data_IF_048647172009
#
_entry.id   IF_048647172009
#
_cell.length_a   1.000
_cell.length_b   1.000
_cell.length_c   1.000
_cell.angle_alpha   90.00
_cell.angle_beta   90.00
_cell.angle_gamma   90.00
#
_symmetry.space_group_name_H-M   'P 1'
#
loop_
_entity.id
_entity.type
_entity.pdbx_description
1 polymer ?
#
# COMPACT_ATOMS: atom_id res chain seq x y z
N UNK A 1 -18.54 -20.50 -29.86
CA UNK A 1 -19.12 -21.43 -28.39
C UNK A 1 -17.93 -21.37 -27.60
N UNK A 2 -16.43 -21.34 -28.13
CA UNK A 2 -15.49 -21.78 -27.18
C UNK A 2 -15.35 -20.18 -26.65
N UNK A 3 -15.52 -19.37 -26.94
CA UNK A 3 -14.99 -17.78 -26.50
C UNK A 3 -15.69 -17.32 -25.44
N UNK A 4 -16.76 -17.65 -25.76
CA UNK A 4 -18.10 -17.58 -24.63
C UNK A 4 -17.68 -17.93 -23.26
N UNK A 5 -17.35 -19.07 -23.29
CA UNK A 5 -16.63 -20.36 -22.11
C UNK A 5 -15.47 -20.06 -21.70
N UNK A 6 -14.48 -19.80 -22.64
CA UNK A 6 -13.35 -19.17 -21.92
C UNK A 6 -13.19 -17.56 -21.42
N UNK A 7 -14.14 -17.04 -21.38
CA UNK A 7 -14.15 -15.91 -21.21
C UNK A 7 -15.32 -15.78 -19.47
N UNK A 8 -16.20 -16.76 -19.43
CA UNK A 8 -16.74 -17.38 -18.39
C UNK A 8 -15.94 -17.93 -17.16
N UNK A 9 -14.52 -18.81 -17.75
CA UNK A 9 -13.82 -19.25 -16.99
C UNK A 9 -12.69 -18.40 -16.50
N UNK A 10 -12.43 -17.68 -17.58
CA UNK A 10 -11.39 -16.43 -16.78
C UNK A 10 -12.04 -15.51 -16.45
N UNK A 11 -13.11 -14.89 -16.00
CA UNK A 11 -13.76 -14.04 -15.19
C UNK A 11 -14.16 -14.67 -13.81
N UNK A 12 -14.33 -16.32 -13.74
CA UNK A 12 -14.45 -16.91 -12.63
C UNK A 12 -13.10 -17.02 -11.98
N UNK A 13 -12.34 -17.23 -12.66
CA UNK A 13 -10.81 -17.57 -12.19
C UNK A 13 -10.46 -15.94 -11.38
N UNK A 14 -10.64 -15.18 -12.20
CA UNK A 14 -9.59 -13.76 -11.55
C UNK A 14 -10.58 -13.40 -10.43
N UNK A 15 -11.78 -13.34 -10.54
CA UNK A 15 -12.65 -13.31 -9.22
C UNK A 15 -12.64 -14.06 -8.11
N UNK A 16 -12.37 -15.68 -8.20
CA UNK A 16 -11.38 -16.47 -6.89
C UNK A 16 -10.34 -15.85 -6.62
N UNK A 17 -9.44 -15.47 -7.80
CA UNK A 17 -7.83 -14.88 -7.48
C UNK A 17 -8.00 -13.71 -6.81
N UNK A 18 -9.13 -13.08 -7.03
CA UNK A 18 -8.98 -11.86 -6.31
C UNK A 18 -9.49 -12.13 -4.54
N UNK A 19 -10.26 -12.65 -4.78
CA UNK A 19 -10.77 -13.40 -3.54
C UNK A 19 -9.71 -13.87 -2.62
N UNK A 20 -8.57 -15.04 -3.19
CA UNK A 20 -7.87 -15.68 -2.48
C UNK A 20 -6.53 -14.33 -2.27
N UNK A 21 -5.99 -13.55 -2.88
CA UNK A 21 -5.23 -12.39 -2.65
C UNK A 21 -5.52 -11.84 -1.64
N UNK A 22 -6.75 -10.98 -1.79
CA UNK A 22 -7.21 -10.74 -0.51
C UNK A 22 -6.89 -10.87 0.60
N UNK A 23 -7.18 -12.27 1.18
CA UNK A 23 -6.93 -13.13 2.02
C UNK A 23 -5.03 -13.59 2.68
N UNK A 24 -4.71 -13.48 1.66
CA UNK A 24 -2.87 -13.28 1.26
C UNK A 24 -2.16 -11.75 1.57
N UNK A 25 -3.05 -10.84 1.86
CA UNK A 25 -2.33 -9.57 2.07
C UNK A 25 -1.53 -9.27 3.51
N UNK A 26 -2.29 -10.44 3.94
CA UNK A 26 -0.94 -10.14 5.49
C UNK A 26 -0.01 -11.08 5.07
N UNK A 27 0.38 -11.87 4.48
CA UNK A 27 1.56 -12.40 4.20
C UNK A 27 2.54 -11.70 2.87
N UNK A 28 1.67 -11.04 2.18
CA UNK A 28 2.00 -10.29 0.79
C UNK A 28 3.21 -8.72 1.43
N UNK A 29 1.95 -8.22 2.87
CA UNK A 29 3.00 -7.08 3.61
C UNK A 29 3.89 -7.53 4.39
N UNK A 30 4.17 -9.06 4.92
CA UNK A 30 4.85 -9.40 5.69
C UNK A 30 6.40 -9.64 4.15
N UNK A 31 6.23 -10.23 3.51
CA UNK A 31 7.31 -9.90 2.21
C UNK A 31 7.94 -8.89 1.82
N UNK A 32 6.66 -7.75 1.96
CA UNK A 32 7.08 -6.62 1.08
C UNK A 32 8.75 -5.85 2.01
N UNK A 33 9.06 -5.99 3.34
CA UNK A 33 9.78 -5.43 4.29
C UNK A 33 11.47 -5.71 3.69
N UNK A 34 11.48 -7.09 2.86
CA UNK A 34 12.55 -7.33 2.69
C UNK A 34 13.42 -8.16 2.66
N UNK A 35 12.91 -8.72 1.16
CA UNK A 35 12.85 -10.01 0.58
C UNK A 35 13.45 -9.83 -0.88
N UNK A 36 14.37 -10.23 -1.26
CA UNK A 36 14.94 -9.82 -2.75
C UNK A 36 13.90 -11.25 -3.79
N UNK A 37 13.94 -12.19 -3.31
CA UNK A 37 13.02 -13.17 -3.83
C UNK A 37 11.58 -12.61 -4.19
N UNK A 38 11.36 -11.95 -2.48
CA UNK A 38 10.01 -11.35 -2.89
C UNK A 38 9.78 -10.57 -4.39
N UNK A 39 10.80 -9.78 -4.86
CA UNK A 39 10.92 -8.66 -5.71
C UNK A 39 11.05 -9.61 -7.31
N UNK A 40 11.57 -10.74 -7.42
CA UNK A 40 11.90 -11.71 -8.90
C UNK A 40 10.02 -12.46 -8.46
N UNK A 41 9.45 -13.02 -7.59
CA UNK A 41 8.08 -13.24 -7.35
C UNK A 41 6.80 -12.12 -7.89
N UNK A 42 6.92 -10.36 -7.77
CA UNK A 42 6.54 -9.67 -7.83
C UNK A 42 6.77 -9.19 -9.51
N UNK A 43 7.99 -9.56 -9.74
CA UNK A 43 7.93 -9.42 -11.69
C UNK A 43 7.16 -10.70 -12.48
N UNK A 44 7.83 -11.91 -11.74
CA UNK A 44 7.17 -12.99 -12.50
C UNK A 44 5.31 -12.60 -12.48
N UNK A 45 5.02 -12.50 -11.51
CA UNK A 45 3.79 -12.52 -11.19
C UNK A 45 3.20 -11.04 -12.14
N UNK A 46 3.65 -9.50 -12.47
CA UNK A 46 3.83 -8.78 -13.64
C UNK A 46 3.96 -9.65 -15.00
N UNK A 47 4.82 -10.53 -15.33
CA UNK A 47 5.12 -10.60 -16.83
C UNK A 47 3.96 -12.19 -16.99
N UNK A 48 3.79 -12.38 -16.25
CA UNK A 48 3.28 -13.83 -16.47
C UNK A 48 1.29 -13.93 -16.25
N UNK A 49 1.45 -12.80 -15.19
CA UNK A 49 -0.51 -12.53 -14.96
C UNK A 49 -1.03 -11.31 -15.71
N UNK A 50 -0.31 -10.24 -14.94
CA UNK A 50 -1.00 -8.78 -14.77
C UNK A 50 -1.03 -8.69 -16.50
N UNK A 51 0.29 -8.52 -16.82
CA UNK A 51 0.49 -8.04 -18.73
C UNK A 51 -0.23 -8.94 -19.47
N UNK A 52 -0.06 -10.09 -19.68
CA UNK A 52 -0.96 -11.38 -20.85
C UNK A 52 -2.67 -11.13 -20.09
N UNK A 53 -3.24 -10.64 -19.59
CA UNK A 53 -4.34 -10.44 -18.99
C UNK A 53 -4.81 -9.11 -19.16
N UNK A 54 -3.91 -8.07 -19.29
CA UNK A 54 -4.28 -6.58 -19.52
C UNK A 54 -4.09 -6.35 -21.62
N UNK A 55 -3.09 -7.84 -22.48
CA UNK A 55 -3.42 -7.81 -23.47
C UNK A 55 -4.40 -8.16 -23.67
N UNK A 56 -4.90 -9.28 -23.30
CA UNK A 56 -5.97 -10.13 -24.31
C UNK A 56 -7.38 -9.45 -23.20
N UNK A 57 -7.75 -8.61 -22.67
CA UNK A 57 -8.53 -7.90 -22.83
C UNK A 57 -8.73 -6.22 -23.55
N UNK A 58 -7.17 -6.02 -24.05
CA UNK A 58 -7.31 -4.72 -24.74
C UNK A 58 -7.47 -5.73 -26.61
N UNK A 59 -7.32 -6.75 -26.77
CA UNK A 59 -7.28 -7.51 -28.21
C UNK A 59 -8.93 -7.82 -27.84
N UNK A 60 -9.70 -7.99 -26.48
CA UNK A 60 -11.17 -8.04 -26.63
C UNK A 60 -11.75 -6.90 -27.69
N UNK A 61 -11.14 -5.68 -27.00
CA UNK A 61 -11.67 -4.32 -27.13
C UNK A 61 -11.70 -4.20 -28.50
N UNK A 62 -10.68 -4.35 -29.18
CA UNK A 62 -10.47 -4.24 -30.93
C UNK A 62 -11.09 -5.09 -31.91
N UNK A 63 -12.11 -4.82 -32.19
CA UNK A 63 -12.81 -5.60 -33.56
C UNK A 63 -11.90 -6.16 -34.60
N UNK A 64 -10.87 -5.80 -34.92
CA UNK A 64 -10.51 -6.74 -35.66
C UNK A 64 -9.44 -7.79 -34.94
N UNK A 65 -9.30 -8.23 -34.31
CA UNK A 65 -8.58 -9.25 -33.31
C UNK A 65 -9.01 -10.76 -33.46
N UNK A 66 -7.99 -11.65 -34.26
CA UNK A 66 -7.95 -12.81 -34.18
C UNK A 66 -8.82 -13.50 -33.05
N UNK A 67 -10.27 -14.04 -33.28
CA UNK A 67 -10.67 -14.78 -31.71
C UNK A 67 -9.66 -15.61 -31.20
N UNK A 68 -8.84 -16.26 -31.89
CA UNK A 68 -8.35 -17.18 -31.84
C UNK A 68 -6.95 -16.88 -29.91
N UNK A 69 -6.38 -15.99 -31.10
CA UNK A 69 -5.52 -15.27 -30.17
C UNK A 69 -5.70 -14.79 -29.03
N UNK A 70 -7.14 -14.30 -28.86
CA UNK A 70 -7.16 -14.08 -27.20
C UNK A 70 -7.83 -15.05 -26.12
N UNK A 71 -8.41 -15.85 -26.95
CA UNK A 71 -8.60 -16.99 -26.05
C UNK A 71 -7.25 -17.87 -25.82
N UNK A 72 -6.41 -17.95 -26.58
CA UNK A 72 -5.11 -18.43 -26.13
C UNK A 72 -4.73 -17.79 -25.31
N UNK A 73 -4.21 -16.57 -24.88
CA UNK A 73 -4.01 -15.80 -23.97
C UNK A 73 -4.85 -15.61 -22.48
N UNK A 74 -6.26 -15.85 -22.94
CA UNK A 74 -6.94 -16.01 -21.36
C UNK A 74 -6.49 -17.69 -21.06
N UNK A 75 -6.76 -18.58 -21.78
CA UNK A 75 -6.16 -19.82 -21.30
C UNK A 75 -5.06 -19.91 -20.80
N UNK A 76 -3.76 -19.21 -21.47
CA UNK A 76 -2.99 -19.03 -20.76
C UNK A 76 -2.62 -18.42 -19.38
N UNK A 77 -3.22 -17.33 -19.38
CA UNK A 77 -3.80 -16.61 -18.01
C UNK A 77 -4.34 -17.24 -16.51
N UNK A 78 -5.06 -18.25 -17.28
CA UNK A 78 -6.06 -18.97 -16.33
C UNK A 78 -5.41 -20.37 -15.57
N UNK A 79 -4.62 -20.91 -16.41
CA UNK A 79 -3.98 -21.85 -16.63
C UNK A 79 -2.32 -22.11 -15.39
N UNK A 80 -1.73 -20.12 -15.66
CA UNK A 80 -1.48 -19.70 -14.73
C UNK A 80 -1.52 -19.18 -13.24
N UNK A 81 -2.42 -19.27 -13.30
CA UNK A 81 -3.34 -18.62 -11.72
C UNK A 81 -3.01 -20.05 -10.22
N UNK A 82 -2.87 -21.03 -10.22
CA UNK A 82 -2.62 -22.11 -9.85
C UNK A 82 -1.05 -21.51 -8.95
N UNK A 83 -0.55 -21.42 -10.30
CA UNK A 83 1.16 -21.28 -9.94
C UNK A 83 1.78 -20.39 -8.88
N UNK A 84 0.88 -19.02 -9.09
CA UNK A 84 0.73 -17.96 -8.15
C UNK A 84 0.69 -18.54 -6.90
N UNK A 85 0.45 -19.72 -6.48
CA UNK A 85 0.22 -19.64 -5.06
C UNK A 85 1.22 -20.56 -4.32
N UNK A 86 1.59 -21.43 -5.64
CA UNK A 86 2.58 -22.08 -5.12
C UNK A 86 4.03 -21.63 -5.15
N UNK A 87 4.02 -20.65 -6.06
CA UNK A 87 5.54 -20.03 -5.82
C UNK A 87 5.16 -18.70 -4.63
N UNK A 88 4.62 -18.35 -4.55
CA UNK A 88 4.02 -17.29 -2.84
C UNK A 88 4.32 -18.58 -1.71
N UNK A 89 3.66 -19.64 -1.79
CA UNK A 89 3.82 -20.92 -0.35
C UNK A 89 5.49 -20.98 -0.21
N UNK A 90 6.01 -21.06 -1.71
CA UNK A 90 7.75 -21.63 -1.76
C UNK A 90 8.00 -20.46 -1.02
N UNK A 91 7.83 -19.06 -1.11
CA UNK A 91 8.36 -17.98 -0.79
C UNK A 91 8.15 -17.71 0.75
N UNK A 92 7.25 -18.73 1.21
CA UNK A 92 6.77 -18.34 2.85
C UNK A 92 7.66 -19.40 3.30
N UNK A 93 7.97 -20.70 2.47
CA UNK A 93 9.15 -21.65 3.40
C UNK A 93 10.51 -21.33 3.17
N UNK A 94 10.91 -20.23 1.97
CA UNK A 94 11.97 -19.69 2.07
C UNK A 94 12.66 -18.55 2.91
N UNK A 95 11.38 -17.94 3.19
CA UNK A 95 11.34 -17.26 4.62
C UNK A 95 11.81 -17.83 6.03
N UNK A 96 11.06 -18.88 6.42
CA UNK A 96 10.88 -19.54 7.42
C UNK A 96 13.01 -19.91 7.46
N UNK A 97 13.90 -20.05 6.62
CA UNK A 97 14.96 -20.71 6.63
C UNK A 97 15.95 -19.58 6.55
N UNK A 98 15.66 -18.08 6.51
CA UNK A 98 16.71 -16.99 6.23
C UNK A 98 16.48 -15.88 7.63
N UNK A 99 15.68 -16.28 8.72
CA UNK A 99 15.74 -15.64 9.85
C UNK A 99 17.31 -15.75 10.85
N UNK A 100 17.89 -16.01 9.89
CA UNK A 100 19.88 -16.07 10.95
C UNK A 100 20.66 -14.51 10.03
N UNK A 101 20.88 -13.70 10.70
CA UNK A 101 21.56 -12.24 11.14
C UNK A 101 22.13 -12.17 9.63
N UNK A 102 21.85 -11.76 8.28
CA UNK A 102 23.02 -10.93 7.99
C UNK A 102 22.46 -9.48 6.89
N UNK A 103 23.43 -8.76 7.53
CA UNK A 103 23.07 -7.56 7.43
C UNK A 103 23.93 -6.97 5.88
N UNK A 104 23.76 -6.54 4.67
CA UNK A 104 24.66 -6.08 3.98
C UNK A 104 24.26 -5.28 2.91
N UNK A 105 24.78 -4.34 2.43
CA UNK A 105 24.78 -2.86 1.64
C UNK A 105 24.69 -3.32 -0.02
N UNK A 106 23.78 -2.80 -0.91
CA UNK A 106 23.98 -2.21 -2.01
C UNK A 106 23.53 -1.25 -2.72
N UNK A 107 23.80 0.30 -2.34
CA UNK A 107 23.70 1.36 -3.05
C UNK A 107 23.71 1.27 -4.58
N UNK A 108 22.82 1.50 -5.15
CA UNK A 108 22.94 1.88 -6.62
C UNK A 108 21.28 2.34 -7.16
N UNK A 109 21.00 1.41 -6.76
CA UNK A 109 19.23 1.77 -7.37
C UNK A 109 18.40 2.55 -6.16
N UNK A 110 18.68 2.41 -5.50
CA UNK A 110 17.29 2.97 -3.88
C UNK A 110 17.21 4.32 -4.18
N UNK A 111 17.19 5.07 -4.86
CA UNK A 111 17.20 6.40 -5.06
C UNK A 111 15.58 6.68 -5.62
N UNK A 112 15.40 6.02 -6.56
CA UNK A 112 13.86 5.65 -7.45
C UNK A 112 13.24 5.31 -6.67
N UNK A 113 12.99 4.36 -6.17
CA UNK A 113 12.34 3.62 -5.50
C UNK A 113 12.10 4.10 -4.07
N UNK A 114 12.94 4.83 -3.36
CA UNK A 114 12.96 5.47 -2.17
C UNK A 114 11.89 6.99 -2.37
N UNK A 115 12.10 7.48 -3.28
CA UNK A 115 11.01 8.57 -3.58
C UNK A 115 9.87 7.90 -3.69
N UNK A 116 9.64 7.07 -4.29
CA UNK A 116 8.18 6.74 -4.49
C UNK A 116 7.61 6.19 -3.34
N UNK A 117 8.36 5.59 -2.45
CA UNK A 117 7.88 5.16 -1.20
C UNK A 117 7.94 6.29 -0.12
N UNK A 118 8.60 7.18 -0.71
CA UNK A 118 8.25 8.53 0.59
C UNK A 118 7.12 9.19 0.45
N UNK A 119 7.12 9.24 -0.89
CA UNK A 119 5.53 10.03 -1.50
C UNK A 119 4.56 9.33 -0.48
N UNK A 120 4.19 7.98 -1.26
CA UNK A 120 3.61 6.98 -0.02
C UNK A 120 3.51 7.02 0.90
N UNK A 121 4.26 6.97 1.66
CA UNK A 121 3.92 6.99 3.42
C UNK A 121 3.79 8.55 3.71
N UNK A 122 4.37 9.89 3.12
CA UNK A 122 3.98 11.41 3.14
C UNK A 122 2.53 11.45 2.85
N UNK A 123 1.76 10.48 1.85
CA UNK A 123 0.27 10.27 1.37
C UNK A 123 -0.61 9.97 2.67
N UNK A 124 0.10 8.78 2.88
CA UNK A 124 -0.31 7.74 4.22
C UNK A 124 -0.34 8.73 5.45
N UNK A 125 0.51 9.28 5.68
CA UNK A 125 0.82 10.37 6.76
C UNK A 125 -0.50 11.41 7.21
N UNK A 126 -0.25 12.07 5.63
CA UNK A 126 -1.48 12.93 5.57
C UNK A 126 -2.93 12.92 5.73
N UNK A 127 -3.42 11.29 5.01
CA UNK A 127 -4.33 10.69 5.40
C UNK A 127 -4.66 10.27 6.52
N UNK A 128 -3.74 9.64 7.14
CA UNK A 128 -3.80 9.60 9.15
C UNK A 128 -4.09 10.64 9.73
N UNK A 129 -3.13 11.93 9.72
CA UNK A 129 -3.26 12.77 10.32
C UNK A 129 -4.88 14.23 10.19
N UNK A 130 -5.85 13.73 8.82
CA UNK A 130 -6.92 13.71 8.53
C UNK A 130 -7.98 13.41 9.35
N UNK A 131 -7.32 11.83 9.33
CA UNK A 131 -8.69 11.07 10.12
C UNK A 131 -8.41 11.38 11.41
N UNK A 132 -7.65 11.28 12.20
CA UNK A 132 -7.12 11.62 13.65
C UNK A 132 -8.06 12.87 13.82
N UNK A 133 -8.11 14.15 13.03
CA UNK A 133 -8.96 15.30 13.31
C UNK A 133 -9.87 15.30 13.44
N UNK A 134 -10.32 14.23 12.41
CA UNK A 134 -12.35 14.84 12.26
C UNK A 134 -13.01 12.85 13.45
N UNK A 135 -11.88 12.85 14.00
CA UNK A 135 -12.02 11.54 14.90
C UNK A 135 -11.56 12.45 16.51
N UNK A 136 -12.13 13.24 16.38
CA UNK A 136 -11.10 14.19 17.66
C UNK A 136 -10.01 13.74 18.36
N UNK A 137 -9.62 13.08 17.92
CA UNK A 137 -8.24 12.64 18.12
C UNK A 137 -6.97 13.23 18.24
N UNK A 138 -6.71 14.34 18.48
CA UNK A 138 -5.99 15.46 18.54
C UNK A 138 -4.76 15.26 19.72
N UNK A 139 -3.90 15.13 19.13
CA UNK A 139 -2.86 15.12 20.41
C UNK A 139 -2.51 16.73 19.80
N UNK A 140 -2.47 17.41 21.13
CA UNK A 140 -1.61 18.58 21.20
C UNK A 140 -0.36 18.61 20.35
N UNK A 141 -0.42 18.86 19.19
CA UNK A 141 1.01 18.56 18.32
C UNK A 141 2.19 19.94 18.72
N UNK A 142 2.76 19.98 19.88
CA UNK A 142 3.75 21.27 20.49
C UNK A 142 4.25 20.46 22.11
N UNK A 143 4.97 19.38 21.90
CA UNK A 143 6.90 19.22 22.30
C UNK A 143 7.31 18.11 22.02
N UNK A 144 8.15 18.16 21.06
CA UNK A 144 8.96 16.92 20.66
C UNK A 144 10.13 16.57 22.18
N UNK A 145 10.01 17.16 22.98
CA UNK A 145 10.57 17.21 23.91
C UNK A 145 10.23 16.44 25.59
N UNK A 146 9.78 14.97 25.67
CA UNK A 146 9.88 14.53 25.99
C UNK A 146 10.25 13.17 26.07
N UNK A 147 11.80 12.88 25.90
CA UNK A 147 12.43 11.16 26.12
C UNK A 147 12.19 10.97 27.38
N UNK A 148 10.73 10.40 27.75
CA UNK A 148 10.38 9.79 29.09
C UNK A 148 9.85 8.16 28.85
N UNK A 149 10.30 7.30 28.64
CA UNK A 149 9.71 5.73 28.49
C UNK A 149 8.58 5.43 29.57
N UNK A 150 7.66 4.42 28.51
CA UNK A 150 6.63 3.42 29.36
C UNK A 150 5.54 3.56 29.21
N UNK A 151 4.89 2.82 28.81
CA UNK A 151 3.46 2.43 29.32
C UNK A 151 2.11 3.15 28.61
N UNK A 152 1.45 2.18 28.00
CA UNK A 152 -0.20 1.67 28.32
C UNK A 152 -0.88 2.70 27.88
N UNK A 153 -1.67 2.87 26.55
CA UNK A 153 -2.99 3.05 26.96
C UNK A 153 -3.81 4.16 27.10
N UNK A 154 -2.56 5.26 26.82
CA UNK A 154 -3.64 6.28 26.77
C UNK A 154 -4.11 6.55 25.37
N UNK A 155 -5.82 5.79 25.78
CA UNK A 155 -7.04 5.84 24.76
C UNK A 155 -7.23 7.85 25.16
N UNK A 156 -6.82 8.47 23.99
CA UNK A 156 -7.42 9.39 24.11
C UNK A 156 -8.64 9.22 23.73
N UNK A 157 -9.78 9.61 24.84
CA UNK A 157 -10.74 9.57 24.18
C UNK A 157 -10.99 10.88 23.19
N UNK A 158 -12.14 10.64 22.01
CA UNK A 158 -12.10 11.78 20.92
C UNK A 158 -12.75 12.75 21.66
N UNK A 159 -12.07 13.69 21.44
CA UNK A 159 -12.54 15.12 22.22
C UNK A 159 -14.26 15.41 21.18
N UNK A 160 -14.41 16.39 22.09
CA UNK A 160 -15.88 16.60 21.31
C UNK A 160 -15.82 17.59 20.88
N UNK A 161 -16.72 18.24 19.61
CA UNK A 161 -16.47 18.83 18.73
C UNK A 161 -16.30 20.58 19.65
N UNK A 162 -16.70 20.35 20.65
CA UNK A 162 -17.01 21.66 21.57
C UNK A 162 -15.23 21.90 21.91
N UNK A 163 -14.87 21.04 22.44
CA UNK A 163 -13.52 21.21 23.27
C UNK A 163 -12.75 21.18 22.09
N UNK A 164 -12.66 20.28 20.60
CA UNK A 164 -12.08 20.94 19.41
C UNK A 164 -11.58 22.07 18.81
N UNK A 165 -12.53 22.69 19.39
CA UNK A 165 -12.77 24.04 19.13
C UNK A 165 -12.50 25.09 19.42
N UNK A 166 -12.31 25.09 21.08
CA UNK A 166 -11.86 25.76 21.60
C UNK A 166 -10.36 25.06 21.94
N UNK A 167 -9.98 24.45 21.70
CA UNK A 167 -8.35 24.15 21.86
C UNK A 167 -7.96 24.92 20.57
N UNK A 168 -8.61 25.05 19.52
CA UNK A 168 -8.47 25.04 18.34
C UNK A 168 -8.20 26.86 18.14
N UNK A 169 -9.05 27.14 19.02
CA UNK A 169 -9.09 28.81 19.31
C UNK A 169 -8.10 29.44 20.36
N UNK A 170 -7.79 28.29 21.13
CA UNK A 170 -6.89 28.67 22.31
C UNK A 170 -5.48 28.54 21.62
N UNK A 171 -4.87 27.16 20.99
CA UNK A 171 -3.56 27.60 20.14
C UNK A 171 -3.12 28.57 19.09
N UNK A 172 -4.22 29.01 18.88
CA UNK A 172 -4.53 30.39 17.24
C UNK A 172 -4.30 31.28 17.76
N UNK A 173 -4.62 31.38 19.23
CA UNK A 173 -4.46 32.96 20.00
C UNK A 173 -3.64 33.12 20.90
N UNK A 174 -2.39 31.87 20.87
CA UNK A 174 -1.84 31.96 22.12
C UNK A 174 -0.15 32.93 21.17
N UNK A 175 0.15 33.44 22.06
CA UNK A 175 1.44 34.45 21.84
C UNK A 175 2.41 33.99 22.17
N UNK A 176 2.79 32.93 22.35
CA UNK A 176 3.71 32.05 22.10
C UNK A 176 3.78 31.78 20.70
N UNK A 177 2.82 31.00 20.10
CA UNK A 177 2.75 30.25 18.65
C UNK A 177 3.04 31.58 17.67
N UNK A 178 1.96 32.80 18.10
CA UNK A 178 1.71 33.62 17.00
C UNK A 178 3.41 34.62 17.06
N UNK A 179 4.46 34.82 18.05
CA UNK A 179 5.50 34.89 18.04
C UNK A 179 6.32 34.40 17.35
N UNK A 180 6.40 32.94 17.00
CA UNK A 180 7.36 32.13 16.03
C UNK A 180 6.99 32.12 14.60
N UNK A 181 5.74 32.64 14.60
CA UNK A 181 5.44 32.76 13.03
C UNK A 181 6.36 33.97 12.50
N UNK A 182 6.88 33.39 10.97
CA UNK A 182 7.78 34.10 9.61
C UNK A 182 6.88 35.70 10.20
N UNK A 183 8.31 36.41 9.69
CA UNK A 183 7.76 37.84 10.16
C UNK A 183 6.67 38.50 8.64
N UNK A 184 6.82 37.84 7.80
CA UNK A 184 5.74 38.43 6.24
C UNK A 184 4.89 37.95 6.41
N UNK A 185 3.99 37.17 7.79
CA UNK A 185 3.10 36.71 8.41
C UNK A 185 2.18 37.40 9.33
N UNK A 186 2.90 38.57 9.73
CA UNK A 186 2.42 39.90 9.93
C UNK A 186 1.47 40.29 11.35
N UNK A 187 1.59 39.06 11.98
CA UNK A 187 1.02 38.34 13.31
C UNK A 187 0.25 39.20 14.44
N UNK A 188 1.14 40.56 14.56
CA UNK A 188 0.82 41.50 15.11
C UNK A 188 -0.27 42.59 14.93
N UNK A 189 -0.56 42.59 13.32
CA UNK A 189 -1.45 43.45 12.43
C UNK A 189 -2.88 42.72 12.55
#
# INVERSE_FOLDING_TARGET
MEKLSVERDLKNAVAEHHSIMHDMRPLLRSFAQKNESFAVYLQRYKELFSEPLIKGLKLLDDECSSSSVCINIFQSVIDIIPSIYDNLLLLEKVKERVELPFSSDKSSEMERNERQQQQNLHGKHVSKKVRMKLEGMITPSGNKNDSAKNDASIVSEPLTPAEQIDLLIQQATDISNLALMYEGWTAWV
#
